data_IF_524179770717
#
_entry.id   IF_524179770717
#
_cell.length_a   1.000
_cell.length_b   1.000
_cell.length_c   1.000
_cell.angle_alpha   90.00
_cell.angle_beta   90.00
_cell.angle_gamma   90.00
#
_symmetry.space_group_name_H-M   'P 1'
#
loop_
_entity.id
_entity.type
_entity.pdbx_description
1 polymer ?
#
# COMPACT_ATOMS: atom_id res chain seq x y z
N UNK A 1 -9.25 30.74 2.16
CA UNK A 1 -9.01 29.55 1.33
C UNK A 1 -8.55 28.61 2.79
N UNK A 2 -9.77 27.21 2.81
CA UNK A 2 -9.15 26.36 3.95
C UNK A 2 -7.71 25.32 3.54
N UNK A 3 -6.99 25.50 4.05
CA UNK A 3 -5.80 24.65 3.93
C UNK A 3 -6.46 23.14 3.89
N UNK A 4 -6.68 22.57 2.47
CA UNK A 4 -6.73 20.80 2.49
C UNK A 4 -5.60 20.18 3.38
N UNK A 5 -6.76 19.90 4.44
CA UNK A 5 -5.86 18.73 5.20
C UNK A 5 -4.88 17.72 3.92
N UNK A 6 -4.17 17.38 4.34
CA UNK A 6 -3.07 16.90 3.32
C UNK A 6 -3.87 15.46 4.04
N UNK A 7 -3.69 14.46 2.91
CA UNK A 7 -4.27 13.20 3.67
C UNK A 7 -2.71 12.43 4.21
N UNK A 8 -2.82 12.37 5.12
CA UNK A 8 -1.30 11.37 6.17
C UNK A 8 -0.89 10.25 5.46
N UNK A 9 -2.33 9.90 4.61
CA UNK A 9 -1.37 8.51 3.83
C UNK A 9 -1.40 8.33 2.24
N UNK A 10 -1.66 9.93 1.65
CA UNK A 10 -1.47 10.50 0.41
C UNK A 10 -0.72 9.37 -0.42
N UNK A 11 0.72 9.21 0.37
CA UNK A 11 1.98 8.65 -0.70
C UNK A 11 1.81 7.38 -0.62
N UNK A 12 1.08 6.51 0.21
CA UNK A 12 0.67 5.16 -0.30
C UNK A 12 -0.59 4.86 -0.83
N UNK A 13 -1.49 5.66 -1.57
CA UNK A 13 -2.46 5.60 -2.22
C UNK A 13 -1.32 6.01 -3.28
N UNK A 14 -0.57 6.32 -3.76
CA UNK A 14 0.14 6.96 -5.22
C UNK A 14 0.75 5.77 -5.46
N UNK A 15 1.78 5.11 -4.21
CA UNK A 15 2.40 4.20 -4.42
C UNK A 15 1.96 3.16 -5.02
N UNK A 16 0.52 2.33 -4.70
CA UNK A 16 -0.54 1.28 -5.13
C UNK A 16 -1.31 1.89 -6.27
N UNK A 17 -1.71 3.23 -6.26
CA UNK A 17 -2.40 3.13 -7.86
C UNK A 17 -1.23 3.41 -8.59
N UNK A 18 0.18 3.75 -8.90
CA UNK A 18 0.78 3.26 -10.05
C UNK A 18 0.92 1.96 -10.09
N UNK A 19 1.16 0.85 -8.91
CA UNK A 19 1.47 -0.55 -8.97
C UNK A 19 0.43 -0.72 -10.25
N UNK A 20 -0.81 -0.92 -9.50
CA UNK A 20 -1.81 -0.90 -10.54
C UNK A 20 -2.25 -0.40 -11.61
N UNK A 21 -1.77 0.35 -12.02
CA UNK A 21 -1.66 1.23 -13.15
C UNK A 21 -0.38 0.38 -14.22
N UNK A 22 0.85 0.20 -13.83
CA UNK A 22 1.51 -0.33 -14.43
C UNK A 22 1.27 -1.82 -14.71
N UNK A 23 0.75 -2.72 -13.75
CA UNK A 23 -0.17 -3.91 -14.02
C UNK A 23 -0.51 -3.82 -14.79
N UNK A 24 -1.88 -3.37 -15.33
CA UNK A 24 -2.83 -3.38 -16.19
C UNK A 24 -1.85 -2.89 -17.21
N UNK A 25 -0.95 -2.43 -17.85
CA UNK A 25 -0.73 -2.27 -18.98
C UNK A 25 0.21 -3.83 -19.48
N UNK A 26 1.37 -3.88 -18.29
CA UNK A 26 2.50 -4.33 -18.50
C UNK A 26 2.18 -5.92 -17.81
N UNK A 27 1.27 -5.97 -17.30
CA UNK A 27 1.42 -7.32 -16.05
C UNK A 27 2.11 -6.98 -14.70
N UNK A 28 2.06 -7.78 -13.74
CA UNK A 28 2.25 -7.59 -12.60
C UNK A 28 3.87 -7.60 -12.29
N UNK A 29 4.72 -6.74 -12.00
CA UNK A 29 5.89 -6.93 -12.28
C UNK A 29 6.32 -6.71 -10.67
N UNK A 30 7.37 -7.90 -10.37
CA UNK A 30 7.45 -8.54 -9.53
C UNK A 30 8.71 -7.38 -8.18
N UNK A 31 9.25 -6.81 -8.93
CA UNK A 31 10.63 -5.84 -8.64
C UNK A 31 9.86 -4.23 -8.41
N UNK A 32 8.77 -4.31 -8.92
CA UNK A 32 7.69 -2.94 -8.53
C UNK A 32 6.81 -3.26 -6.88
N UNK A 33 6.33 -4.66 -6.97
CA UNK A 33 5.21 -5.00 -6.11
C UNK A 33 6.12 -5.07 -5.01
N UNK A 34 7.77 -5.74 -5.04
CA UNK A 34 8.65 -5.47 -3.64
C UNK A 34 9.01 -4.63 -3.24
N UNK A 35 9.41 -3.53 -4.37
CA UNK A 35 9.30 -2.11 -3.78
C UNK A 35 8.31 -1.49 -3.24
N UNK A 36 7.53 -1.01 -3.67
CA UNK A 36 5.68 -1.02 -2.87
C UNK A 36 5.96 -1.89 -1.48
N UNK A 37 5.86 -3.06 -1.29
CA UNK A 37 5.65 -3.59 -0.06
C UNK A 37 6.63 -3.54 0.81
N UNK A 38 7.99 -3.24 0.43
CA UNK A 38 8.72 -2.78 1.34
C UNK A 38 8.88 -1.28 1.66
N UNK A 39 8.51 -0.16 0.95
CA UNK A 39 8.44 0.75 1.03
C UNK A 39 6.97 1.31 2.32
N UNK A 40 5.95 0.54 1.97
CA UNK A 40 4.83 0.46 3.13
C UNK A 40 5.09 -0.36 4.50
N UNK A 41 5.92 -1.11 4.29
CA UNK A 41 6.41 -2.23 5.72
C UNK A 41 7.39 -0.74 6.32
N UNK A 42 7.97 -0.43 5.83
CA UNK A 42 8.62 1.04 6.15
C UNK A 42 8.28 1.62 6.98
N UNK A 43 7.53 2.15 6.46
CA UNK A 43 6.50 3.41 6.58
C UNK A 43 5.98 3.05 7.66
N UNK A 44 5.08 1.72 7.85
CA UNK A 44 4.78 0.92 9.12
C UNK A 44 5.06 1.03 10.41
N UNK A 45 6.87 0.65 10.19
CA UNK A 45 7.41 0.67 11.36
C UNK A 45 8.24 2.06 12.07
N UNK A 46 8.01 2.34 11.10
CA UNK A 46 8.71 4.03 11.39
C UNK A 46 7.64 4.87 11.92
N UNK A 47 6.20 4.25 11.97
CA UNK A 47 5.04 4.99 12.41
C UNK A 47 4.76 4.19 14.02
N UNK A 48 5.48 3.89 14.86
CA UNK A 48 5.38 2.99 15.74
C UNK A 48 5.41 3.55 17.22
N UNK A 49 4.23 4.84 16.95
CA UNK A 49 3.98 5.61 18.47
C UNK A 49 2.67 6.08 19.03
N UNK A 50 1.50 4.88 17.56
CA UNK A 50 -0.23 5.70 17.66
C UNK A 50 -0.35 4.39 17.13
N UNK A 51 -0.96 3.22 17.03
CA UNK A 51 -1.80 2.25 15.62
C UNK A 51 -1.94 2.48 14.92
N UNK A 52 -1.04 4.29 14.34
CA UNK A 52 -1.04 4.77 12.88
C UNK A 52 -0.41 3.75 11.77
N UNK A 53 0.83 3.34 12.47
CA UNK A 53 1.02 1.61 11.12
C UNK A 53 -0.30 0.54 10.59
N UNK A 54 -0.86 0.54 11.99
CA UNK A 54 -2.11 -0.48 10.95
C UNK A 54 -3.21 0.04 10.75
N UNK A 55 -3.45 1.76 10.75
CA UNK A 55 -3.88 2.55 10.11
C UNK A 55 -3.51 2.99 8.86
N UNK A 56 -2.26 2.77 8.61
CA UNK A 56 -1.65 3.08 7.19
C UNK A 56 -1.90 1.64 6.63
N UNK A 57 -1.66 0.82 6.90
CA UNK A 57 -1.79 -0.85 6.28
C UNK A 57 -3.25 -1.27 6.43
N UNK A 58 -4.42 -0.63 7.00
CA UNK A 58 -5.40 -0.89 6.67
C UNK A 58 -5.97 0.34 5.74
N UNK A 59 -5.67 1.63 5.21
CA UNK A 59 -5.57 2.25 4.24
C UNK A 59 -4.58 1.51 3.04
N UNK A 60 -3.86 0.75 2.83
CA UNK A 60 -3.40 0.57 1.96
C UNK A 60 -4.03 -0.55 1.13
N UNK A 61 -3.96 -1.58 1.99
CA UNK A 61 -5.44 -2.58 1.69
C UNK A 61 -6.60 -2.09 0.98
N UNK A 62 -6.97 -0.76 1.83
CA UNK A 62 -8.09 -0.16 1.01
C UNK A 62 -8.39 0.33 -0.50
N UNK A 63 -7.13 0.60 -0.62
CA UNK A 63 -6.84 1.28 -2.04
C UNK A 63 -6.73 -0.18 -2.86
N UNK A 64 -6.71 -0.91 -2.90
CA UNK A 64 -6.68 -2.33 -3.68
C UNK A 64 -8.14 -2.69 -3.63
N UNK A 65 -8.93 -2.72 -4.55
CA UNK A 65 -10.04 -3.41 -4.91
C UNK A 65 -10.38 -4.39 -5.57
N UNK A 66 -10.90 -5.35 -4.90
CA UNK A 66 -11.15 -6.80 -5.93
C UNK A 66 -10.78 -7.42 -7.36
N UNK A 67 -11.17 -5.94 -7.82
CA UNK A 67 -10.57 -6.20 -9.15
C UNK A 67 -9.34 -5.94 -9.65
N UNK A 68 -8.36 -4.78 -9.01
CA UNK A 68 -7.42 -4.27 -9.03
C UNK A 68 -6.28 -5.32 -8.51
N UNK A 69 -7.07 -6.47 -7.47
CA UNK A 69 -6.24 -7.42 -6.62
C UNK A 69 -5.92 -8.87 -7.99
N UNK A 70 -7.14 -8.93 -8.74
CA UNK A 70 -6.86 -9.60 -10.40
C UNK A 70 -4.88 -8.96 -10.77
N UNK A 71 -4.93 -7.80 -10.47
CA UNK A 71 -3.77 -7.40 -11.92
C UNK A 71 -2.51 -7.43 -10.84
N UNK A 72 -2.58 -7.31 -9.07
CA UNK A 72 -1.68 -7.14 -8.49
C UNK A 72 -1.80 -8.25 -7.29
N UNK A 73 -1.63 -9.50 -7.60
CA UNK A 73 -2.03 -10.67 -6.85
C UNK A 73 -0.73 -11.05 -5.69
N UNK A 74 0.21 -10.25 -6.41
CA UNK A 74 1.69 -10.45 -5.48
C UNK A 74 1.54 -9.26 -4.32
N UNK A 75 1.14 -8.51 -4.91
CA UNK A 75 1.27 -7.06 -4.01
C UNK A 75 0.06 -7.34 -3.03
N UNK A 76 -0.77 -7.58 -3.25
CA UNK A 76 -2.00 -7.67 -2.23
C UNK A 76 -1.56 -8.90 -1.14
N UNK A 77 -1.21 -10.04 -1.93
CA UNK A 77 -0.58 -10.81 -0.63
C UNK A 77 0.02 -10.31 -0.04
N UNK A 78 1.34 -9.68 -0.46
CA UNK A 78 2.47 -8.78 0.63
C UNK A 78 1.92 -8.18 2.03
N UNK A 79 1.15 -7.44 1.16
CA UNK A 79 0.42 -6.38 1.89
C UNK A 79 -0.62 -7.32 3.24
N UNK A 80 -1.33 -8.37 2.97
CA UNK A 80 -1.60 -9.08 3.60
C UNK A 80 -0.39 -9.73 4.70
N UNK A 81 0.44 -10.37 4.31
CA UNK A 81 1.65 -10.69 5.07
C UNK A 81 2.02 -9.74 6.03
N UNK A 82 2.20 -8.34 5.56
CA UNK A 82 2.15 -7.37 6.71
C UNK A 82 1.40 -7.48 8.03
N UNK A 83 -0.05 -7.60 7.91
CA UNK A 83 -0.92 -7.83 8.79
C UNK A 83 -0.60 -8.63 9.88
N UNK A 84 -0.05 -9.96 9.41
CA UNK A 84 0.02 -10.84 10.21
C UNK A 84 1.37 -10.94 11.36
N UNK A 85 2.14 -9.88 10.63
CA UNK A 85 3.48 -9.32 11.32
C UNK A 85 3.44 -8.32 12.49
N UNK A 86 2.73 -7.76 12.52
CA UNK A 86 2.04 -6.78 13.54
C UNK A 86 0.80 -6.78 14.69
N UNK A 87 0.98 -7.91 15.03
CA UNK A 87 0.47 -8.78 16.09
C UNK A 87 1.03 -9.50 17.24
#
# INVERSE_FOLDING_TARGET
MAKLKSNPYQTTSDLIANAIGTARVFGENRRITNLVASSIGRMIIEMDGSNEGDELLAHALSCISAQDAEHVPTLHSALHALSVLVE
#
